data_IF_699274198462
#
_entry.id   IF_699274198462
#
_cell.length_a   1.000
_cell.length_b   1.000
_cell.length_c   1.000
_cell.angle_alpha   90.00
_cell.angle_beta   90.00
_cell.angle_gamma   90.00
#
_symmetry.space_group_name_H-M   'P 1'
#
loop_
_entity.id
_entity.type
_entity.pdbx_description
1 polymer ?
#
# COMPACT_ATOMS: atom_id res chain seq x y z
N UNK A 1 -25.28 11.15 20.54
CA UNK A 1 -23.96 9.81 20.80
C UNK A 1 -23.39 9.65 19.17
N UNK A 2 -21.98 9.96 20.09
CA UNK A 2 -21.10 9.82 18.95
C UNK A 2 -21.15 8.52 18.21
N UNK A 3 -21.18 8.21 16.72
CA UNK A 3 -21.30 7.11 16.05
C UNK A 3 -19.86 7.01 15.70
N UNK A 4 -19.11 6.16 16.64
CA UNK A 4 -17.48 5.65 16.03
C UNK A 4 -17.57 5.05 14.81
N UNK A 5 -17.39 5.70 13.79
CA UNK A 5 -16.53 4.96 13.04
C UNK A 5 -15.96 4.20 13.28
N UNK A 6 -16.00 3.11 13.41
CA UNK A 6 -14.89 1.69 13.40
C UNK A 6 -14.12 1.78 12.30
N UNK A 7 -13.01 2.20 11.87
CA UNK A 7 -12.08 1.83 10.79
C UNK A 7 -11.86 0.57 10.14
N UNK A 8 -13.06 0.05 9.21
CA UNK A 8 -13.08 -0.76 8.67
C UNK A 8 -11.55 -0.54 7.95
N UNK A 9 -10.61 -1.69 7.96
CA UNK A 9 -9.39 -2.22 6.83
C UNK A 9 -10.19 -2.60 6.04
N UNK A 10 -10.90 -1.51 4.98
CA UNK A 10 -11.19 -1.84 3.56
C UNK A 10 -10.37 -2.81 3.08
N UNK A 11 -10.20 -4.45 2.78
CA UNK A 11 -10.12 -5.45 2.12
C UNK A 11 -9.80 -4.74 0.55
N UNK A 12 -8.50 -4.27 0.27
CA UNK A 12 -8.68 -3.84 -1.49
C UNK A 12 -9.32 -4.91 -2.10
N UNK A 13 -10.57 -4.11 -2.22
CA UNK A 13 -11.70 -5.34 -3.24
C UNK A 13 -10.92 -5.59 -4.34
N UNK A 14 -10.81 -6.78 -5.07
CA UNK A 14 -10.49 -7.75 -6.46
C UNK A 14 -10.70 -6.79 -7.16
N UNK A 15 -12.04 -6.02 -7.36
CA UNK A 15 -12.71 -4.65 -8.09
C UNK A 15 -11.15 -4.04 -8.62
N UNK A 16 -10.32 -3.53 -7.80
CA UNK A 16 -8.80 -2.83 -8.17
C UNK A 16 -7.87 -3.03 -8.87
N UNK A 17 -7.74 -4.06 -8.60
CA UNK A 17 -6.68 -5.25 -9.55
C UNK A 17 -7.33 -6.08 -10.66
N UNK A 18 -9.00 -6.23 -10.66
CA UNK A 18 -9.97 -6.01 -12.35
C UNK A 18 -10.16 -4.64 -13.24
N UNK A 19 -9.86 -3.79 -12.25
CA UNK A 19 -9.95 -2.11 -12.70
C UNK A 19 -8.94 -1.66 -13.07
N UNK A 20 -7.71 -2.18 -12.69
CA UNK A 20 -6.42 -2.14 -13.28
C UNK A 20 -6.24 -2.61 -14.57
N UNK A 21 -6.57 -4.06 -14.33
CA UNK A 21 -6.14 -4.65 -16.00
C UNK A 21 -7.21 -4.57 -16.74
N UNK A 22 -7.98 -3.78 -16.97
CA UNK A 22 -8.88 -2.86 -17.90
C UNK A 22 -9.05 -2.13 -18.04
N UNK A 23 -8.40 -1.11 -17.22
CA UNK A 23 -7.56 0.59 -17.49
C UNK A 23 -6.34 0.42 -18.03
N UNK A 24 -5.76 -0.81 -18.32
CA UNK A 24 -4.47 -0.80 -18.95
C UNK A 24 -4.45 -0.72 -20.02
N UNK A 25 -5.16 -0.14 -20.90
CA UNK A 25 -4.81 0.25 -22.20
C UNK A 25 -3.42 0.78 -22.84
N UNK A 26 -3.70 0.49 -23.49
CA UNK A 26 -2.05 0.91 -24.59
C UNK A 26 -1.73 2.59 -24.17
N UNK A 27 -2.39 3.36 -24.57
CA UNK A 27 -2.45 4.43 -24.12
C UNK A 27 -1.22 5.23 -22.69
N UNK A 28 -2.27 4.66 -21.28
CA UNK A 28 -1.92 4.91 -20.11
C UNK A 28 -0.28 4.45 -19.94
N UNK A 29 -0.17 3.54 -20.37
CA UNK A 29 1.41 3.03 -20.43
C UNK A 29 2.09 3.19 -21.94
N UNK A 30 1.84 3.66 -22.65
CA UNK A 30 2.68 4.08 -23.40
C UNK A 30 4.54 4.50 -23.42
N UNK A 31 4.02 5.69 -22.49
CA UNK A 31 5.26 6.09 -21.40
C UNK A 31 5.94 4.83 -20.76
N UNK A 32 5.63 3.91 -20.80
CA UNK A 32 5.74 2.56 -20.08
C UNK A 32 6.41 1.79 -21.44
N UNK A 33 6.44 1.58 -22.32
CA UNK A 33 6.87 0.95 -23.25
C UNK A 33 8.05 0.56 -23.27
N UNK A 34 8.96 1.56 -22.42
CA UNK A 34 10.58 0.70 -21.19
C UNK A 34 9.91 -0.15 -20.26
N UNK A 35 9.90 -1.67 -20.52
CA UNK A 35 9.88 -2.63 -19.38
C UNK A 35 10.69 -2.20 -18.09
N UNK A 36 10.24 -2.91 -17.32
CA UNK A 36 10.91 -3.07 -15.52
C UNK A 36 12.07 -4.16 -15.64
N UNK A 37 13.52 -3.63 -15.65
CA UNK A 37 14.55 -3.76 -15.79
C UNK A 37 14.52 -4.85 -14.34
N UNK A 38 15.38 -6.38 -14.67
CA UNK A 38 15.46 -7.15 -13.64
C UNK A 38 16.45 -6.31 -12.30
N UNK A 39 16.76 -5.32 -12.09
CA UNK A 39 17.92 -4.56 -11.22
C UNK A 39 16.36 -3.92 -10.68
N UNK A 40 16.10 -3.13 -11.48
CA UNK A 40 14.88 -2.39 -10.34
C UNK A 40 13.95 -3.55 -10.22
N UNK A 41 13.09 -4.71 -10.09
CA UNK A 41 12.63 -5.67 -9.44
C UNK A 41 13.26 -6.19 -8.55
N UNK A 42 13.92 -6.32 -8.84
CA UNK A 42 15.34 -6.92 -7.52
C UNK A 42 15.34 -5.79 -6.66
N UNK A 43 15.35 -4.73 -6.92
CA UNK A 43 15.89 -3.27 -5.50
C UNK A 43 14.68 -3.09 -5.23
N UNK A 44 13.28 -2.91 -5.85
CA UNK A 44 11.79 -3.19 -5.57
C UNK A 44 11.45 -3.98 -4.40
N UNK A 45 11.65 -5.61 -4.65
CA UNK A 45 11.53 -6.34 -4.04
C UNK A 45 11.99 -6.75 -2.33
N UNK A 46 13.61 -5.81 -2.52
CA UNK A 46 13.96 -6.02 -1.26
C UNK A 46 13.64 -5.13 -0.34
N UNK A 47 12.84 -3.71 -1.25
CA UNK A 47 12.64 -2.62 -0.64
C UNK A 47 11.47 -3.26 -0.19
N UNK A 48 10.29 -4.27 -0.37
CA UNK A 48 9.17 -4.97 -0.16
C UNK A 48 9.23 -5.58 1.27
N UNK A 49 10.83 -6.31 1.33
CA UNK A 49 10.83 -7.10 2.41
C UNK A 49 10.85 -6.07 3.69
N UNK A 50 11.28 -4.50 3.56
CA UNK A 50 11.04 -3.66 4.90
C UNK A 50 10.08 -2.93 4.41
N UNK A 51 8.77 -3.28 4.76
CA UNK A 51 7.63 -2.61 4.29
C UNK A 51 6.86 -2.41 5.82
N UNK A 52 7.40 -2.64 6.80
CA UNK A 52 6.74 -2.46 7.84
C UNK A 52 7.53 -0.89 8.56
N UNK A 53 8.83 -0.88 8.71
CA UNK A 53 9.75 0.32 8.37
C UNK A 53 9.89 1.79 7.81
N UNK A 54 9.04 1.11 6.23
CA UNK A 54 8.91 1.76 5.29
C UNK A 54 7.66 2.70 6.08
N UNK A 55 6.16 1.69 6.39
CA UNK A 55 4.70 2.27 6.86
C UNK A 55 5.22 3.37 7.79
N UNK A 56 6.44 2.88 9.18
CA UNK A 56 6.34 3.67 9.97
C UNK A 56 6.64 5.32 9.57
N UNK A 57 7.63 5.17 8.60
CA UNK A 57 8.20 6.68 7.79
C UNK A 57 7.04 7.13 7.32
N UNK A 58 6.38 6.50 6.65
CA UNK A 58 5.30 7.15 5.64
C UNK A 58 4.18 7.50 6.70
N UNK A 59 3.98 7.26 7.91
CA UNK A 59 2.79 7.22 8.78
C UNK A 59 2.97 8.76 9.51
N UNK A 60 4.49 8.69 9.63
CA UNK A 60 5.14 10.00 10.83
C UNK A 60 5.08 11.34 8.87
N UNK A 61 4.90 11.12 8.19
CA UNK A 61 5.15 12.54 6.80
C UNK A 61 2.81 12.55 6.92
N UNK A 62 2.18 11.82 7.13
CA UNK A 62 0.96 11.63 7.11
C UNK A 62 0.29 12.32 8.23
N UNK A 63 0.70 12.16 9.14
CA UNK A 63 0.62 12.61 10.51
C UNK A 63 0.84 14.46 9.99
N UNK A 64 1.60 14.35 9.72
CA UNK A 64 1.90 16.19 9.02
C UNK A 64 0.85 16.61 8.31
N UNK A 65 0.29 15.75 8.00
CA UNK A 65 -0.43 16.66 6.83
C UNK A 65 -0.07 17.16 5.92
N UNK A 66 0.96 16.22 5.47
CA UNK A 66 1.80 16.24 4.09
C UNK A 66 1.26 15.28 2.85
N UNK A 67 1.39 15.82 1.90
CA UNK A 67 1.30 14.96 0.79
C UNK A 67 2.05 14.30 0.15
N UNK A 68 1.91 12.96 -0.01
CA UNK A 68 3.21 12.03 -0.65
C UNK A 68 2.90 12.20 -1.88
N UNK A 69 4.09 12.81 -2.36
CA UNK A 69 4.74 12.93 -3.42
C UNK A 69 6.09 12.03 -3.83
N UNK A 70 6.51 11.94 -5.17
CA UNK A 70 7.32 10.97 -5.29
C UNK A 70 8.78 11.27 -4.55
N UNK A 71 8.97 12.30 -4.40
CA UNK A 71 10.06 12.74 -3.90
C UNK A 71 10.14 12.03 -2.31
N UNK A 72 9.13 12.69 -1.73
CA UNK A 72 8.64 12.23 -0.23
C UNK A 72 9.28 10.19 -0.21
N UNK A 73 8.13 9.87 -0.93
CA UNK A 73 8.07 8.09 -1.49
C UNK A 73 9.81 7.99 -1.72
N UNK A 74 10.38 8.30 -2.55
CA UNK A 74 11.57 7.88 -2.60
C UNK A 74 12.75 8.05 -1.17
N UNK A 75 12.65 9.29 -0.71
CA UNK A 75 13.29 9.57 0.57
C UNK A 75 12.61 8.38 1.68
N UNK A 76 11.57 8.02 1.71
CA UNK A 76 10.79 7.11 2.89
C UNK A 76 11.52 5.64 2.02
N UNK A 77 11.72 5.21 1.38
CA UNK A 77 12.40 4.35 0.86
C UNK A 77 13.69 4.15 1.51
N UNK A 78 14.41 5.01 1.03
CA UNK A 78 15.91 5.14 1.03
C UNK A 78 16.11 5.14 2.80
N UNK A 79 15.64 5.88 3.52
CA UNK A 79 15.61 5.45 5.09
C UNK A 79 14.88 4.30 5.53
N UNK A 80 13.77 3.38 5.04
CA UNK A 80 13.60 2.13 5.29
C UNK A 80 14.69 1.20 4.99
N UNK A 81 15.32 1.53 4.00
CA UNK A 81 15.94 0.14 3.01
C UNK A 81 17.59 0.27 2.35
N UNK A 82 17.95 1.69 3.13
CA UNK A 82 19.21 2.53 2.28
C UNK A 82 19.43 2.12 0.57
N UNK A 83 18.27 1.99 -0.15
CA UNK A 83 17.90 1.31 -1.58
C UNK A 83 17.47 2.85 -2.10
N UNK A 84 18.33 2.93 -3.00
CA UNK A 84 17.45 3.98 -4.24
C UNK A 84 17.03 3.45 -5.56
N UNK A 85 15.37 4.06 -5.18
CA UNK A 85 14.79 3.39 -6.28
C UNK A 85 15.07 4.40 -7.91
N UNK A 86 14.73 3.64 -8.91
CA UNK A 86 15.17 4.13 -10.08
C UNK A 86 13.66 5.31 -9.98
N UNK A 87 13.95 6.17 -10.77
CA UNK A 87 12.93 7.37 -11.41
C UNK A 87 12.05 6.32 -12.15
N UNK A 88 12.21 5.62 -12.92
CA UNK A 88 11.18 4.80 -13.89
C UNK A 88 10.54 4.03 -13.08
N UNK A 89 11.24 3.27 -11.96
CA UNK A 89 10.44 2.39 -11.10
C UNK A 89 9.21 3.16 -10.29
N UNK A 90 9.97 4.51 -9.80
CA UNK A 90 8.83 5.17 -8.74
C UNK A 90 7.55 5.96 -9.61
N UNK A 91 7.93 6.57 -10.84
CA UNK A 91 6.88 6.70 -11.68
C UNK A 91 5.99 5.53 -12.07
N UNK A 92 6.55 4.61 -12.32
CA UNK A 92 5.36 2.90 -12.45
C UNK A 92 4.82 3.28 -11.35
N UNK A 93 4.99 2.85 -10.40
CA UNK A 93 4.54 2.82 -8.89
C UNK A 93 3.09 3.93 -8.78
N UNK A 94 3.37 5.30 -9.14
CA UNK A 94 2.81 6.30 -9.08
C UNK A 94 1.28 6.44 -10.19
N UNK A 95 1.86 5.85 -11.62
CA UNK A 95 0.88 5.76 -12.22
C UNK A 95 0.03 4.41 -12.14
N UNK A 96 0.65 3.52 -10.97
CA UNK A 96 -0.42 1.99 -11.01
C UNK A 96 -1.31 2.75 -9.82
N UNK A 97 -1.06 3.29 -8.54
CA UNK A 97 -1.41 3.67 -7.28
C UNK A 97 -2.27 5.47 -7.35
N UNK A 98 -2.14 6.05 -7.91
CA UNK A 98 -2.48 7.16 -8.15
C UNK A 98 -3.73 6.85 -8.72
N UNK A 99 -4.77 7.55 -8.12
CA UNK A 99 -6.61 7.24 -8.65
C UNK A 99 -7.06 7.66 -9.11
N UNK A 100 -6.55 9.52 -8.15
CA UNK A 100 -7.01 10.58 -8.78
C UNK A 100 -6.33 11.68 -9.77
N UNK A 101 -4.65 11.05 -10.10
CA UNK A 101 -4.13 11.39 -10.83
C UNK A 101 -3.76 13.17 -10.34
N UNK A 102 -3.20 13.25 -8.58
CA UNK A 102 -2.96 14.21 -8.16
C UNK A 102 -1.63 14.13 -7.93
N UNK A 103 -0.72 13.11 -8.64
CA UNK A 103 0.77 13.23 -8.29
C UNK A 103 0.71 12.50 -7.13
N UNK A 104 0.12 12.19 -6.01
CA UNK A 104 0.11 11.33 -4.76
C UNK A 104 0.09 10.02 -4.80
N UNK A 105 0.13 9.08 -3.60
CA UNK A 105 0.26 8.08 -3.73
C UNK A 105 -0.92 7.81 -2.62
N UNK A 106 -2.51 7.13 -2.96
CA UNK A 106 -2.67 6.19 -1.98
C UNK A 106 -2.08 5.17 -1.06
N UNK A 107 -1.48 5.84 -0.38
CA UNK A 107 -0.62 5.40 0.46
C UNK A 107 -1.33 3.81 1.43
N UNK A 108 -2.38 3.91 2.01
CA UNK A 108 -3.03 3.10 2.77
C UNK A 108 -3.51 1.49 1.60
N UNK A 109 -3.97 2.21 0.49
CA UNK A 109 -3.79 1.27 -0.57
C UNK A 109 -2.86 0.56 -0.73
N UNK A 110 -2.01 1.31 -0.90
CA UNK A 110 -0.53 1.07 -1.47
C UNK A 110 -0.04 -0.06 -0.21
N UNK A 111 0.41 0.10 0.98
CA UNK A 111 0.77 -0.93 2.01
C UNK A 111 -0.09 -2.39 2.20
N UNK A 112 -1.67 -2.26 2.11
CA UNK A 112 -2.44 -2.76 2.34
C UNK A 112 -1.89 -4.15 1.37
N UNK A 113 -2.25 -3.52 0.19
CA UNK A 113 -1.78 -4.38 -1.26
C UNK A 113 -0.47 -4.87 -0.72
N UNK A 114 0.45 -4.05 -0.94
CA UNK A 114 1.75 -4.82 -0.34
C UNK A 114 1.88 -6.46 -0.04
N UNK A 115 1.32 -5.15 1.33
CA UNK A 115 1.24 -6.67 2.39
C UNK A 115 0.82 -8.04 1.58
N UNK A 116 -0.45 -7.80 1.34
CA UNK A 116 -1.40 -9.19 0.86
C UNK A 116 -0.22 -9.84 -0.30
N UNK A 117 0.52 -9.09 -1.06
CA UNK A 117 1.34 -9.88 -2.12
C UNK A 117 2.54 -10.68 -1.43
N UNK A 118 2.93 -10.30 -0.06
CA UNK A 118 3.97 -10.32 0.17
C UNK A 118 3.17 -11.33 1.19
N UNK A 119 2.44 -11.89 1.63
CA UNK A 119 1.87 -13.05 2.10
C UNK A 119 1.50 -14.29 1.17
N UNK A 120 1.54 -13.68 0.04
CA UNK A 120 1.82 -14.90 -1.60
C UNK A 120 -0.27 -15.98 -1.37
N UNK A 121 -1.11 -14.61 -0.56
CA UNK A 121 -2.32 -15.27 -0.35
C UNK A 121 -2.11 -16.44 1.26
N UNK A 122 -1.21 -16.53 1.51
CA UNK A 122 -1.02 -17.45 2.69
C UNK A 122 -1.88 -16.52 3.74
N UNK A 123 -3.01 -15.62 3.37
CA UNK A 123 -3.72 -15.17 4.57
C UNK A 123 -4.34 -16.59 4.98
N UNK A 124 -4.42 -17.40 5.25
CA UNK A 124 -5.09 -18.28 6.18
C UNK A 124 -6.20 -17.97 6.57
N UNK A 125 -7.39 -18.42 5.92
CA UNK A 125 -8.67 -17.99 6.40
C UNK A 125 -9.22 -17.04 8.01
N UNK A 126 -8.45 -16.34 8.48
CA UNK A 126 -9.03 -15.80 9.54
C UNK A 126 -10.27 -15.27 9.65
N UNK A 127 -10.94 -16.41 10.38
CA UNK A 127 -12.43 -16.79 10.49
C UNK A 127 -12.52 -15.27 11.05
N UNK A 128 -13.42 -14.81 10.06
CA UNK A 128 -13.54 -13.19 10.26
C UNK A 128 -15.04 -13.19 11.51
N UNK A 129 -14.61 -13.12 12.84
CA UNK A 129 -15.20 -13.62 13.77
C UNK A 129 -15.83 -12.36 13.61
N UNK A 130 -17.25 -12.80 12.70
CA UNK A 130 -17.94 -11.19 12.60
C UNK A 130 -18.85 -10.68 13.89
N UNK A 131 -18.65 -11.08 15.04
CA UNK A 131 -18.64 -10.68 16.23
C UNK A 131 -17.55 -11.38 17.34
N UNK A 132 -17.97 -10.13 18.29
CA UNK A 132 -16.56 -10.73 19.43
C UNK A 132 -17.28 -11.25 20.11
N UNK A 133 -16.18 -12.40 20.32
CA UNK A 133 -16.36 -13.54 20.83
C UNK A 133 -17.35 -13.18 22.84
N UNK A 134 -18.53 -13.93 23.28
CA UNK A 134 -18.51 -13.36 24.24
C UNK A 134 -17.74 -13.41 25.81
N UNK A 135 -16.73 -13.91 25.60
CA UNK A 135 -15.18 -13.53 26.58
C UNK A 135 -14.59 -11.95 26.28
N UNK A 136 -14.59 -11.92 25.03
CA UNK A 136 -13.90 -10.59 24.80
C UNK A 136 -15.23 -9.30 25.36
N UNK A 137 -16.17 -9.48 25.14
CA UNK A 137 -16.87 -8.61 25.81
C UNK A 137 -16.65 -8.35 27.00
N UNK A 138 -16.94 -9.28 28.03
CA UNK A 138 -16.87 -9.79 28.90
C UNK A 138 -15.61 -8.96 30.02
N UNK A 139 -14.37 -9.38 28.99
CA UNK A 139 -13.22 -8.76 29.61
C UNK A 139 -13.15 -7.24 29.47
N UNK A 140 -13.99 -6.58 28.43
CA UNK A 140 -13.82 -5.17 28.50
C UNK A 140 -14.42 -4.50 29.24
N UNK A 141 -16.11 -4.99 29.90
CA UNK A 141 -16.43 -4.39 30.67
C UNK A 141 -16.41 -4.65 32.05
N UNK A 142 -15.39 -5.72 32.56
CA UNK A 142 -14.78 -6.00 34.11
C UNK A 142 -13.24 -5.36 34.09
N UNK A 143 -12.86 -4.64 33.37
CA UNK A 143 -11.67 -3.47 33.46
C UNK A 143 -11.88 -2.08 33.05
#
# INVERSE_FOLDING_TARGET
>A
MLVLKTDAEELVSRSYWDTLRRNTSQALFSDLAEGITFDEFRSFFQFLNNLEDFAIALNMYNFASRSIGQDEFKRAVYVATGLKLSPHLVNTVFKIFDVDKDDQLSYKEFIGIMKDRLHRGFRGYKTVQKYPTFKSCLKKELH
#
